data_IF_061232851559
#
_entry.id   IF_061232851559
#
_cell.length_a   1.000
_cell.length_b   1.000
_cell.length_c   1.000
_cell.angle_alpha   90.00
_cell.angle_beta   90.00
_cell.angle_gamma   90.00
#
_symmetry.space_group_name_H-M   'P 1'
#
loop_
_entity.id
_entity.type
_entity.pdbx_description
1 polymer ?
#
# COMPACT_ATOMS: atom_id res chain seq x y z
N UNK A 1 23.99 9.22 -20.23
CA UNK A 1 23.49 8.62 -21.44
C UNK A 1 24.19 7.56 -21.33
N UNK A 2 23.36 6.49 -20.54
CA UNK A 2 23.61 5.08 -21.03
C UNK A 2 22.73 3.83 -21.63
N UNK A 3 22.96 3.29 -22.83
CA UNK A 3 22.93 2.79 -24.23
C UNK A 3 22.43 1.30 -23.46
N UNK A 4 21.31 0.79 -23.43
CA UNK A 4 20.63 -0.68 -22.99
C UNK A 4 20.33 -1.32 -24.08
N UNK A 5 21.58 -1.93 -25.16
CA UNK A 5 20.57 -2.96 -26.14
C UNK A 5 19.89 -4.60 -25.41
N UNK A 6 18.96 -4.39 -26.10
CA UNK A 6 17.98 -5.53 -25.88
C UNK A 6 18.71 -6.98 -26.11
N UNK A 7 18.81 -7.73 -25.33
CA UNK A 7 19.26 -9.25 -25.20
C UNK A 7 17.99 -10.44 -25.94
N UNK A 8 18.43 -10.64 -26.96
CA UNK A 8 17.76 -11.45 -27.83
C UNK A 8 17.86 -12.95 -27.28
N UNK A 9 17.19 -13.43 -26.33
CA UNK A 9 16.74 -15.05 -26.35
C UNK A 9 16.67 -15.94 -27.68
N UNK A 10 17.50 -16.81 -27.94
CA UNK A 10 17.29 -17.47 -28.56
C UNK A 10 16.27 -19.02 -28.95
N UNK A 11 15.22 -18.89 -28.74
CA UNK A 11 14.27 -19.80 -29.16
C UNK A 11 14.71 -21.14 -29.65
N UNK A 12 15.43 -22.44 -28.84
CA UNK A 12 16.06 -23.33 -29.59
C UNK A 12 14.82 -24.21 -30.08
N UNK A 13 14.36 -24.17 -31.41
CA UNK A 13 13.53 -24.90 -32.13
C UNK A 13 14.07 -26.14 -32.03
N UNK A 14 13.58 -27.32 -32.18
CA UNK A 14 14.32 -28.64 -32.02
C UNK A 14 13.21 -29.59 -33.06
N UNK A 15 13.19 -30.16 -34.03
CA UNK A 15 12.87 -30.80 -35.22
C UNK A 15 12.79 -32.35 -34.79
N UNK A 16 11.68 -32.75 -34.91
CA UNK A 16 11.74 -34.61 -34.50
C UNK A 16 9.92 -34.43 -34.73
N UNK A 17 9.80 -35.02 -36.15
CA UNK A 17 10.30 -36.27 -36.76
C UNK A 17 9.85 -37.50 -35.89
N UNK A 18 8.40 -37.98 -35.77
CA UNK A 18 7.62 -38.91 -35.50
C UNK A 18 6.15 -39.17 -36.62
N UNK A 19 6.53 -39.87 -37.65
CA UNK A 19 5.48 -40.87 -37.99
C UNK A 19 4.31 -40.72 -38.66
N UNK A 20 4.61 -41.28 -40.08
CA UNK A 20 3.49 -41.17 -40.90
C UNK A 20 2.68 -42.34 -40.39
N UNK A 21 1.95 -42.02 -40.07
CA UNK A 21 0.42 -43.32 -39.68
C UNK A 21 -0.36 -43.48 -41.03
N UNK A 22 -0.64 -44.14 -41.65
CA UNK A 22 -1.34 -45.05 -41.67
C UNK A 22 -2.94 -44.31 -42.38
N UNK A 23 -3.06 -44.31 -44.25
CA UNK A 23 -4.15 -44.47 -44.77
C UNK A 23 -4.92 -46.23 -44.74
N UNK A 24 -5.66 -45.55 -43.33
CA UNK A 24 -6.77 -46.74 -43.87
C UNK A 24 -8.26 -46.29 -43.84
N UNK A 25 -8.39 -47.14 -45.44
CA UNK A 25 -9.75 -46.48 -46.12
C UNK A 25 -11.00 -47.42 -45.48
N UNK A 26 -11.21 -47.22 -44.73
CA UNK A 26 -12.29 -47.70 -43.99
C UNK A 26 -13.78 -47.82 -45.04
N UNK A 27 -14.18 -48.11 -45.57
CA UNK A 27 -15.89 -48.85 -46.53
C UNK A 27 -16.43 -48.26 -45.90
N UNK A 28 -17.44 -47.16 -46.94
CA UNK A 28 -19.16 -47.93 -46.70
C UNK A 28 -19.98 -47.63 -45.44
N UNK A 29 -20.21 -46.41 -44.84
CA UNK A 29 -21.57 -46.88 -44.14
C UNK A 29 -22.26 -47.21 -44.99
N UNK A 30 -22.82 -48.42 -45.56
CA UNK A 30 -24.06 -48.72 -45.75
C UNK A 30 -25.71 -48.47 -45.91
N UNK A 31 -26.06 -47.32 -46.16
CA UNK A 31 -27.42 -47.52 -46.20
C UNK A 31 -28.00 -48.13 -44.84
N UNK A 32 -28.19 -47.56 -43.72
CA UNK A 32 -29.48 -47.14 -43.17
C UNK A 32 -30.53 -46.21 -43.33
N UNK A 33 -30.85 -45.89 -44.84
CA UNK A 33 -31.84 -45.47 -45.07
C UNK A 33 -32.87 -46.19 -45.35
N UNK A 34 -34.13 -45.75 -44.65
CA UNK A 34 -35.55 -46.14 -44.51
C UNK A 34 -35.84 -47.74 -43.54
N UNK A 35 -35.90 -46.72 -42.06
CA UNK A 35 -36.88 -46.50 -41.82
C UNK A 35 -37.24 -45.39 -40.53
N UNK A 36 -37.11 -44.16 -41.45
CA UNK A 36 -37.41 -42.70 -40.59
C UNK A 36 -39.15 -43.20 -40.26
N UNK A 37 -40.14 -43.47 -40.89
CA UNK A 37 -41.15 -43.97 -40.21
C UNK A 37 -41.29 -44.63 -39.20
N UNK A 38 -40.91 -45.79 -39.03
CA UNK A 38 -40.77 -46.43 -37.44
C UNK A 38 -40.26 -45.36 -36.65
N UNK A 39 -39.13 -44.68 -36.70
CA UNK A 39 -38.25 -43.27 -36.20
C UNK A 39 -39.39 -42.50 -35.33
N UNK A 40 -39.94 -42.40 -36.48
CA UNK A 40 -41.23 -41.25 -36.37
C UNK A 40 -42.16 -41.87 -35.49
N UNK A 41 -43.04 -42.88 -36.19
CA UNK A 41 -43.52 -43.74 -35.19
C UNK A 41 -43.58 -43.40 -33.40
N UNK A 42 -42.05 -43.79 -33.27
CA UNK A 42 -41.22 -43.91 -32.15
C UNK A 42 -41.03 -43.06 -31.20
N UNK A 43 -40.98 -41.60 -32.16
CA UNK A 43 -41.20 -40.01 -31.24
C UNK A 43 -42.25 -39.98 -31.38
N UNK A 44 -43.52 -39.93 -31.77
CA UNK A 44 -44.79 -39.93 -31.52
C UNK A 44 -45.52 -40.45 -30.27
N UNK A 45 -44.69 -42.37 -30.30
CA UNK A 45 -45.07 -42.71 -28.94
C UNK A 45 -44.65 -42.14 -27.99
N UNK A 46 -43.25 -41.74 -27.86
CA UNK A 46 -42.69 -41.65 -26.77
C UNK A 46 -42.61 -39.61 -26.31
N UNK A 47 -43.25 -39.14 -27.59
CA UNK A 47 -44.31 -37.80 -27.19
C UNK A 47 -45.36 -38.30 -26.37
N UNK A 48 -46.06 -38.83 -26.78
CA UNK A 48 -47.16 -39.11 -26.21
C UNK A 48 -47.82 -39.43 -25.05
N UNK A 49 -46.22 -40.34 -24.26
CA UNK A 49 -45.91 -40.69 -23.14
C UNK A 49 -45.13 -39.63 -22.73
N UNK A 50 -45.00 -38.62 -23.35
CA UNK A 50 -43.85 -37.38 -22.26
C UNK A 50 -42.65 -37.87 -21.99
N UNK A 51 -42.12 -38.53 -23.22
CA UNK A 51 -40.88 -39.23 -22.32
C UNK A 51 -39.87 -38.02 -24.02
N UNK A 52 -39.75 -36.80 -23.48
CA UNK A 52 -39.20 -35.66 -23.99
C UNK A 52 -37.69 -36.08 -24.94
N UNK A 53 -37.31 -36.60 -24.16
CA UNK A 53 -35.84 -36.98 -24.48
C UNK A 53 -35.71 -38.18 -25.45
N UNK A 54 -36.69 -39.28 -25.19
CA UNK A 54 -36.63 -40.05 -26.32
C UNK A 54 -37.40 -39.49 -27.47
N UNK A 55 -38.77 -39.17 -27.26
CA UNK A 55 -38.82 -38.30 -28.15
C UNK A 55 -38.17 -37.59 -29.33
N UNK A 56 -37.50 -36.73 -28.80
CA UNK A 56 -36.17 -35.54 -29.12
C UNK A 56 -35.13 -37.15 -30.21
N UNK A 57 -34.48 -37.68 -29.63
CA UNK A 57 -33.65 -38.74 -30.19
C UNK A 57 -34.47 -39.23 -31.40
N UNK A 58 -35.38 -39.73 -31.26
CA UNK A 58 -36.53 -39.95 -32.38
C UNK A 58 -36.54 -39.72 -33.51
N UNK A 59 -37.15 -38.43 -33.30
CA UNK A 59 -37.41 -37.33 -34.24
C UNK A 59 -36.06 -36.82 -35.04
N UNK A 60 -34.52 -36.51 -34.21
CA UNK A 60 -33.45 -36.55 -35.01
C UNK A 60 -33.16 -37.67 -35.44
N UNK A 61 -33.99 -38.57 -35.51
CA UNK A 61 -33.06 -40.00 -36.29
C UNK A 61 -34.34 -39.76 -37.55
N UNK A 62 -35.57 -39.38 -37.27
CA UNK A 62 -36.87 -39.57 -38.22
C UNK A 62 -36.01 -38.62 -39.08
N UNK A 63 -35.88 -36.98 -38.97
CA UNK A 63 -35.19 -35.97 -40.17
C UNK A 63 -34.16 -36.28 -40.36
N UNK A 64 -33.28 -36.88 -39.99
CA UNK A 64 -31.79 -37.07 -40.34
C UNK A 64 -32.39 -38.65 -41.45
N UNK A 65 -33.09 -39.32 -41.23
CA UNK A 65 -33.28 -40.01 -42.39
C UNK A 65 -34.35 -39.41 -43.51
N UNK A 66 -35.25 -38.55 -43.45
CA UNK A 66 -36.34 -37.77 -44.32
C UNK A 66 -36.56 -36.09 -43.52
N UNK A 67 -35.89 -35.78 -43.75
CA UNK A 67 -36.16 -34.44 -43.28
C UNK A 67 -37.03 -33.59 -43.89
N UNK A 68 -37.83 -33.55 -44.90
CA UNK A 68 -38.85 -33.40 -45.52
C UNK A 68 -40.62 -33.54 -45.31
N UNK A 69 -41.15 -32.35 -44.81
CA UNK A 69 -42.43 -32.70 -43.83
C UNK A 69 -43.58 -33.83 -45.31
N UNK A 70 -44.41 -33.80 -45.02
CA UNK A 70 -45.90 -34.40 -45.91
C UNK A 70 -46.91 -34.13 -45.19
N UNK A 71 -47.79 -33.67 -46.08
CA UNK A 71 -49.40 -33.29 -45.52
C UNK A 71 -49.83 -34.89 -45.64
N UNK A 72 -49.60 -36.07 -46.21
CA UNK A 72 -49.95 -37.54 -46.71
C UNK A 72 -48.69 -38.46 -46.11
N UNK A 73 -48.63 -39.04 -45.73
CA UNK A 73 -47.99 -40.62 -45.61
C UNK A 73 -48.50 -41.18 -46.38
N UNK A 74 -48.16 -41.98 -47.60
CA UNK A 74 -49.00 -42.99 -47.97
C UNK A 74 -50.60 -43.70 -47.38
N UNK A 75 -51.50 -43.88 -48.69
CA UNK A 75 -52.85 -44.37 -48.40
C UNK A 75 -52.78 -45.35 -47.34
N UNK A 76 -51.59 -46.24 -46.73
CA UNK A 76 -51.94 -47.70 -45.80
C UNK A 76 -51.59 -47.36 -44.53
N UNK A 77 -50.60 -46.39 -43.93
CA UNK A 77 -49.97 -46.23 -42.66
C UNK A 77 -50.39 -45.48 -41.36
N UNK A 78 -51.10 -44.27 -42.16
CA UNK A 78 -51.02 -43.08 -41.08
C UNK A 78 -51.72 -41.77 -41.29
N UNK A 79 -52.88 -41.31 -40.74
CA UNK A 79 -54.02 -40.44 -41.09
C UNK A 79 -53.21 -39.00 -40.84
N UNK A 80 -52.11 -39.37 -39.77
CA UNK A 80 -51.98 -37.72 -39.19
C UNK A 80 -50.37 -37.12 -40.60
N UNK A 81 -50.16 -36.30 -40.73
CA UNK A 81 -49.33 -35.37 -41.11
C UNK A 81 -47.71 -35.94 -40.76
N UNK A 82 -46.95 -36.07 -41.47
CA UNK A 82 -45.36 -36.17 -41.18
C UNK A 82 -44.70 -35.10 -40.50
N UNK A 83 -44.95 -34.34 -39.73
CA UNK A 83 -44.19 -33.38 -39.28
C UNK A 83 -42.99 -32.92 -38.21
N UNK A 84 -41.99 -33.79 -38.44
CA UNK A 84 -40.96 -34.02 -37.86
C UNK A 84 -40.31 -32.71 -37.26
N UNK A 85 -39.67 -31.81 -37.55
CA UNK A 85 -39.63 -30.70 -37.53
C UNK A 85 -40.37 -30.34 -36.11
N UNK A 86 -42.10 -29.76 -36.16
CA UNK A 86 -42.71 -29.51 -35.66
C UNK A 86 -42.68 -30.22 -34.52
N UNK A 87 -42.59 -31.67 -34.34
CA UNK A 87 -42.48 -32.34 -32.92
C UNK A 87 -41.35 -32.81 -32.11
N UNK A 88 -40.26 -32.32 -33.15
CA UNK A 88 -38.69 -31.91 -32.57
C UNK A 88 -38.39 -30.56 -31.64
N UNK A 89 -39.15 -29.69 -32.43
CA UNK A 89 -38.94 -28.39 -31.52
C UNK A 89 -40.16 -28.96 -30.58
N UNK A 90 -41.06 -29.25 -30.51
CA UNK A 90 -41.57 -29.31 -29.48
C UNK A 90 -41.62 -30.10 -28.59
N UNK A 91 -40.50 -31.36 -28.44
CA UNK A 91 -39.84 -32.41 -27.71
C UNK A 91 -38.80 -31.13 -27.31
N UNK A 92 -38.20 -30.63 -27.78
CA UNK A 92 -36.89 -29.91 -27.25
C UNK A 92 -37.80 -28.53 -26.42
N UNK A 93 -38.41 -28.05 -26.52
CA UNK A 93 -39.43 -27.04 -25.49
C UNK A 93 -39.82 -27.43 -24.04
N UNK A 94 -40.26 -29.18 -24.50
CA UNK A 94 -40.60 -29.85 -23.40
C UNK A 94 -39.62 -29.72 -22.46
N UNK A 95 -37.69 -30.41 -22.82
CA UNK A 95 -36.52 -30.35 -22.14
C UNK A 95 -36.10 -29.11 -22.22
N UNK A 96 -36.58 -28.13 -22.04
CA UNK A 96 -36.40 -26.48 -21.92
C UNK A 96 -35.17 -26.08 -22.76
N UNK A 97 -35.05 -26.84 -24.02
CA UNK A 97 -34.02 -26.53 -24.65
C UNK A 97 -34.24 -25.33 -25.92
N UNK A 98 -34.57 -24.33 -25.80
CA UNK A 98 -35.11 -23.20 -26.60
C UNK A 98 -34.80 -22.65 -27.67
N UNK A 99 -33.03 -22.52 -27.35
CA UNK A 99 -32.91 -22.63 -28.43
C UNK A 99 -32.64 -23.58 -29.80
N UNK A 100 -32.63 -25.25 -29.60
CA UNK A 100 -32.86 -26.20 -30.96
C UNK A 100 -34.48 -26.29 -30.88
N UNK A 101 -35.55 -25.57 -30.19
CA UNK A 101 -36.47 -25.76 -30.11
C UNK A 101 -36.62 -24.61 -31.19
N UNK A 102 -36.38 -23.49 -31.15
CA UNK A 102 -37.01 -22.23 -32.39
C UNK A 102 -36.32 -22.80 -33.67
N UNK A 103 -35.14 -23.40 -33.75
CA UNK A 103 -34.77 -23.71 -34.63
C UNK A 103 -35.26 -24.48 -35.52
N UNK A 104 -35.45 -25.86 -34.85
CA UNK A 104 -36.65 -26.82 -34.97
C UNK A 104 -37.87 -26.39 -35.92
N UNK A 105 -38.63 -25.91 -35.00
CA UNK A 105 -39.42 -24.38 -35.76
C UNK A 105 -39.48 -24.04 -36.63
N UNK A 106 -38.21 -23.37 -36.77
CA UNK A 106 -38.29 -22.17 -38.33
C UNK A 106 -38.16 -23.18 -39.12
N UNK A 107 -36.92 -24.23 -38.90
CA UNK A 107 -37.28 -25.34 -40.12
C UNK A 107 -38.34 -25.72 -40.58
N UNK A 108 -39.07 -26.10 -39.84
CA UNK A 108 -40.56 -26.56 -39.58
C UNK A 108 -41.38 -25.27 -40.64
N UNK A 109 -41.70 -24.95 -39.91
CA UNK A 109 -41.98 -23.23 -41.04
C UNK A 109 -41.65 -23.24 -42.26
N UNK A 110 -40.49 -22.94 -42.40
CA UNK A 110 -39.25 -22.61 -43.51
C UNK A 110 -40.18 -23.69 -45.11
N UNK A 111 -40.40 -25.11 -44.37
CA UNK A 111 -40.74 -26.22 -45.22
C UNK A 111 -42.40 -25.84 -45.62
N UNK A 112 -42.65 -25.06 -44.90
CA UNK A 112 -44.49 -24.43 -45.03
C UNK A 112 -45.33 -25.90 -44.86
N UNK A 113 -45.45 -26.83 -44.96
CA UNK A 113 -46.64 -27.64 -44.35
C UNK A 113 -46.98 -28.04 -43.42
N UNK A 114 -46.28 -27.06 -42.62
CA UNK A 114 -47.07 -26.71 -40.91
C UNK A 114 -48.20 -25.95 -41.31
N UNK A 115 -48.40 -24.66 -41.95
CA UNK A 115 -48.80 -23.51 -42.17
C UNK A 115 -50.62 -23.86 -42.60
N UNK A 116 -51.12 -25.13 -42.87
CA UNK A 116 -52.13 -25.19 -43.30
C UNK A 116 -52.64 -26.22 -41.99
N UNK A 117 -51.76 -26.81 -41.20
CA UNK A 117 -52.19 -27.59 -40.22
C UNK A 117 -52.76 -26.44 -38.89
N UNK A 118 -53.57 -27.03 -38.00
CA UNK A 118 -53.99 -27.21 -36.38
C UNK A 118 -52.73 -26.76 -35.57
N UNK A 119 -51.75 -27.21 -35.57
CA UNK A 119 -50.31 -27.11 -34.75
C UNK A 119 -49.74 -25.84 -35.39
N UNK A 120 -49.79 -25.38 -35.81
CA UNK A 120 -49.55 -24.02 -36.63
C UNK A 120 -49.93 -22.73 -34.86
N UNK A 121 -50.62 -23.23 -34.73
CA UNK A 121 -50.90 -22.01 -33.51
C UNK A 121 -50.14 -22.49 -32.08
N UNK A 122 -49.82 -23.27 -32.04
CA UNK A 122 -48.96 -24.25 -30.70
C UNK A 122 -48.10 -23.93 -31.53
N UNK A 123 -47.20 -23.95 -32.75
CA UNK A 123 -46.25 -23.73 -32.62
C UNK A 123 -45.47 -22.02 -32.45
N UNK A 124 -46.36 -21.21 -33.06
CA UNK A 124 -46.21 -19.90 -32.95
C UNK A 124 -46.15 -19.66 -31.20
N UNK A 125 -47.15 -20.12 -29.94
CA UNK A 125 -47.36 -19.66 -29.18
C UNK A 125 -46.14 -19.89 -28.24
N UNK A 126 -45.40 -21.46 -28.03
CA UNK A 126 -44.31 -21.61 -27.39
C UNK A 126 -43.33 -20.91 -28.32
N UNK A 127 -43.00 -20.86 -29.28
CA UNK A 127 -41.51 -20.25 -30.07
C UNK A 127 -42.02 -19.19 -29.55
N UNK A 128 -42.91 -18.19 -29.47
CA UNK A 128 -42.89 -16.90 -28.81
C UNK A 128 -42.35 -17.11 -27.36
N UNK A 129 -42.87 -17.46 -26.56
CA UNK A 129 -41.84 -18.47 -24.98
C UNK A 129 -40.82 -18.88 -24.82
N UNK A 130 -40.33 -19.70 -25.89
CA UNK A 130 -38.46 -19.83 -25.96
C UNK A 130 -38.45 -18.59 -26.31
N UNK A 131 -38.64 -17.54 -27.17
CA UNK A 131 -38.21 -16.31 -27.73
C UNK A 131 -37.39 -15.16 -26.49
N UNK A 132 -38.77 -14.80 -25.83
CA UNK A 132 -38.21 -14.39 -24.39
C UNK A 132 -37.75 -15.04 -23.59
N UNK A 133 -37.69 -16.27 -23.48
CA UNK A 133 -36.42 -17.00 -22.29
C UNK A 133 -35.07 -16.67 -22.96
N UNK A 134 -35.20 -17.15 -24.10
CA UNK A 134 -33.92 -16.85 -25.07
C UNK A 134 -33.13 -15.54 -24.94
N UNK A 135 -34.00 -14.00 -24.90
CA UNK A 135 -34.09 -12.69 -24.64
C UNK A 135 -33.49 -12.09 -23.21
N UNK A 136 -34.47 -12.96 -22.18
CA UNK A 136 -33.89 -12.70 -21.04
C UNK A 136 -32.71 -13.64 -20.38
N UNK A 137 -32.67 -14.57 -20.83
CA UNK A 137 -30.91 -15.65 -20.97
C UNK A 137 -30.08 -14.51 -21.41
N UNK A 138 -29.99 -13.79 -22.77
CA UNK A 138 -29.39 -13.53 -23.38
C UNK A 138 -28.66 -12.13 -22.54
N UNK A 139 -29.73 -11.34 -21.85
CA UNK A 139 -29.91 -9.87 -21.31
C UNK A 139 -28.91 -10.20 -19.92
N UNK A 140 -28.96 -11.80 -19.02
CA UNK A 140 -28.77 -11.53 -18.36
C UNK A 140 -27.16 -11.95 -18.46
N UNK A 141 -26.64 -13.24 -19.59
CA UNK A 141 -25.35 -13.28 -19.87
C UNK A 141 -24.56 -11.82 -19.94
N UNK A 142 -25.36 -11.24 -21.40
CA UNK A 142 -24.34 -9.45 -20.75
C UNK A 142 -24.08 -9.43 -20.21
N UNK A 143 -25.15 -9.01 -18.93
CA UNK A 143 -25.02 -8.15 -17.97
C UNK A 143 -23.72 -8.85 -16.42
N UNK A 144 -23.82 -10.51 -16.64
CA UNK A 144 -23.02 -10.94 -15.90
C UNK A 144 -21.54 -10.82 -16.65
N UNK A 145 -21.12 -11.05 -18.06
CA UNK A 145 -20.07 -10.55 -18.46
C UNK A 145 -19.46 -9.17 -18.12
N UNK A 146 -20.51 -8.33 -18.54
CA UNK A 146 -20.13 -7.18 -18.46
C UNK A 146 -19.29 -6.83 -16.60
N UNK A 147 -20.32 -7.01 -15.62
CA UNK A 147 -19.73 -7.04 -14.23
C UNK A 147 -18.46 -8.19 -14.04
N UNK A 148 -18.46 -9.32 -14.79
CA UNK A 148 -17.07 -9.74 -14.49
C UNK A 148 -15.80 -9.22 -15.32
N UNK A 149 -16.15 -8.40 -16.60
CA UNK A 149 -14.82 -7.37 -17.47
C UNK A 149 -14.75 -6.62 -16.15
N UNK A 150 -15.55 -5.52 -15.82
CA UNK A 150 -15.45 -4.50 -14.81
C UNK A 150 -14.17 -4.66 -13.52
N UNK A 151 -14.59 -6.19 -13.31
CA UNK A 151 -13.91 -6.49 -11.99
C UNK A 151 -12.71 -6.86 -12.44
N UNK A 152 -12.07 -7.45 -13.43
CA UNK A 152 -10.65 -7.69 -13.90
C UNK A 152 -9.98 -6.59 -13.97
N UNK A 153 -10.80 -5.41 -15.01
CA UNK A 153 -10.11 -3.95 -14.98
C UNK A 153 -10.13 -3.52 -13.65
N UNK A 154 -10.63 -3.89 -12.59
CA UNK A 154 -10.28 -3.44 -11.11
C UNK A 154 -9.20 -3.92 -10.27
N UNK A 155 -8.99 -5.38 -10.83
CA UNK A 155 -8.47 -6.32 -10.25
C UNK A 155 -6.56 -5.79 -10.17
N UNK A 156 -6.74 -5.98 -12.62
CA UNK A 156 -5.36 -5.70 -12.91
C UNK A 156 -4.64 -3.83 -12.35
N UNK A 157 -5.95 -3.09 -12.06
CA UNK A 157 -5.44 -1.49 -10.71
C UNK A 157 -4.59 -1.97 -10.03
N UNK A 158 -5.73 -2.83 -9.02
CA UNK A 158 -4.65 -3.29 -8.12
C UNK A 158 -2.97 -4.32 -7.69
N UNK A 159 -3.42 -4.52 -8.96
CA UNK A 159 -1.81 -5.30 -9.60
C UNK A 159 -0.95 -4.49 -9.59
N UNK A 160 -1.34 -3.61 -10.28
CA UNK A 160 -0.10 -2.45 -10.79
C UNK A 160 0.23 -1.72 -9.71
N UNK A 161 -1.08 -1.80 -8.46
CA UNK A 161 -0.84 -0.98 -7.21
C UNK A 161 0.44 -1.56 -6.58
N UNK A 162 0.24 -3.13 -6.70
CA UNK A 162 0.79 -3.77 -5.82
C UNK A 162 2.76 -3.82 -6.08
N UNK A 163 3.31 -3.75 -7.68
CA UNK A 163 3.86 -3.53 -7.69
C UNK A 163 4.55 -2.09 -7.30
N UNK A 164 4.43 -1.05 -6.67
CA UNK A 164 4.54 -0.31 -6.12
C UNK A 164 5.84 -0.10 -5.10
N UNK A 165 6.60 0.58 -4.83
CA UNK A 165 7.69 0.23 -3.50
C UNK A 165 6.92 0.96 -2.77
N UNK A 166 6.98 2.37 -3.22
CA UNK A 166 6.28 3.39 -2.19
C UNK A 166 5.51 2.77 -0.98
N UNK A 167 4.24 1.50 -1.54
CA UNK A 167 2.93 0.79 -1.09
C UNK A 167 3.51 -0.29 -0.28
N UNK A 168 4.87 -0.94 -0.07
CA UNK A 168 5.32 -1.68 0.56
C UNK A 168 4.52 -1.85 2.24
N UNK A 169 4.56 -1.03 2.70
CA UNK A 169 4.00 -0.63 3.89
C UNK A 169 2.44 -1.01 4.06
N UNK A 170 1.64 -0.41 3.04
CA UNK A 170 0.27 -0.34 2.83
C UNK A 170 -0.34 -2.01 2.92
N UNK A 171 0.38 -2.88 2.45
CA UNK A 171 -0.20 -4.12 2.00
C UNK A 171 -0.39 -4.94 3.97
N UNK A 172 0.55 -4.59 4.49
CA UNK A 172 0.85 -5.06 5.84
C UNK A 172 0.11 -4.35 7.14
N UNK A 173 -0.79 -3.50 6.14
CA UNK A 173 -1.53 -2.17 7.35
C UNK A 173 -2.65 -2.72 7.62
N UNK A 174 -3.92 -2.23 8.45
CA UNK A 174 -4.72 -2.53 8.67
C UNK A 174 -5.36 -3.45 9.53
N UNK A 175 -6.78 -3.63 9.55
CA UNK A 175 -7.10 -4.67 10.43
C UNK A 175 -8.47 -5.42 9.71
N UNK A 176 -8.59 -6.15 8.65
CA UNK A 176 -7.94 -7.35 8.23
C UNK A 176 -6.27 -6.50 7.43
N UNK A 177 -5.33 -6.63 7.28
CA UNK A 177 -4.26 -6.55 6.18
C UNK A 177 -4.86 -6.76 4.53
N UNK A 178 -4.41 -5.42 4.34
CA UNK A 178 -4.69 -5.24 2.65
C UNK A 178 -4.68 -6.10 1.80
N UNK A 179 -3.24 -7.11 1.75
CA UNK A 179 -2.88 -8.38 1.34
C UNK A 179 -4.29 -9.20 1.21
N UNK A 180 -4.88 -9.27 2.42
CA UNK A 180 -6.24 -10.58 2.87
C UNK A 180 -7.25 -9.94 2.00
N UNK A 181 -7.48 -8.66 2.11
CA UNK A 181 -8.73 -8.05 1.33
C UNK A 181 -8.68 -8.58 -0.22
N UNK A 182 -7.19 -8.03 -0.53
CA UNK A 182 -7.10 -8.91 -1.91
C UNK A 182 -7.60 -9.90 -2.62
N UNK A 183 -6.54 -10.83 -1.72
CA UNK A 183 -6.95 -12.39 -1.54
C UNK A 183 -8.50 -12.69 -1.65
N UNK A 184 -8.95 -12.27 -0.51
CA UNK A 184 -10.39 -12.43 -0.89
C UNK A 184 -11.28 -11.65 -2.08
N UNK A 185 -10.79 -10.96 -2.16
CA UNK A 185 -11.93 -10.42 -4.01
C UNK A 185 -10.98 -10.86 -4.73
N UNK A 186 -9.89 -11.54 -5.01
CA UNK A 186 -9.35 -12.67 -5.92
C UNK A 186 -10.03 -13.76 -6.11
N UNK A 187 -10.90 -14.55 -4.87
CA UNK A 187 -11.26 -15.57 -4.63
C UNK A 187 -12.37 -15.15 -5.03
N UNK A 188 -13.09 -14.19 -4.53
CA UNK A 188 -14.55 -14.17 -5.42
C UNK A 188 -14.69 -13.38 -7.17
N UNK A 189 -13.49 -13.07 -7.55
CA UNK A 189 -13.50 -12.89 -8.89
C UNK A 189 -13.43 -14.46 -9.63
N UNK A 190 -12.32 -14.82 -9.24
CA UNK A 190 -12.59 -16.70 -9.90
C UNK A 190 -13.89 -17.60 -9.43
N UNK A 191 -14.59 -16.86 -8.51
CA UNK A 191 -16.08 -17.70 -8.10
C UNK A 191 -16.86 -17.15 -9.39
N UNK A 192 -17.40 -15.89 -9.28
CA UNK A 192 -17.94 -15.30 -10.88
C UNK A 192 -17.60 -15.69 -12.36
N UNK A 193 -16.37 -15.62 -12.38
CA UNK A 193 -15.67 -16.57 -13.59
C UNK A 193 -16.44 -17.86 -13.59
N UNK A 194 -16.23 -18.87 -12.89
CA UNK A 194 -16.31 -20.03 -13.02
C UNK A 194 -18.20 -20.27 -12.94
N UNK A 195 -18.52 -19.56 -12.48
CA UNK A 195 -20.45 -19.51 -12.56
C UNK A 195 -20.83 -18.95 -13.69
N UNK A 196 -20.45 -17.99 -14.34
CA UNK A 196 -20.14 -16.98 -15.76
C UNK A 196 -20.47 -18.28 -16.74
N UNK A 197 -18.86 -19.37 -16.44
CA UNK A 197 -18.88 -20.40 -17.52
C UNK A 197 -20.22 -20.97 -17.64
N UNK A 198 -20.50 -21.95 -16.80
CA UNK A 198 -21.49 -22.81 -16.15
C UNK A 198 -22.87 -21.94 -16.80
N UNK A 199 -22.85 -21.23 -16.65
CA UNK A 199 -24.16 -20.01 -17.17
C UNK A 199 -24.23 -19.83 -18.72
N UNK A 200 -23.37 -19.85 -19.21
CA UNK A 200 -22.92 -20.02 -21.07
C UNK A 200 -22.97 -21.17 -21.25
N UNK A 201 -23.31 -22.14 -21.01
CA UNK A 201 -22.92 -23.40 -21.28
C UNK A 201 -24.61 -24.54 -21.09
N UNK A 202 -25.48 -23.66 -20.44
CA UNK A 202 -26.72 -23.89 -20.30
C UNK A 202 -27.27 -22.89 -20.23
N UNK A 203 -28.91 -22.69 -20.84
CA UNK A 203 -29.87 -21.72 -21.08
C UNK A 203 -30.68 -21.55 -19.62
N UNK A 204 -30.77 -23.19 -19.02
CA UNK A 204 -31.60 -23.44 -17.33
C UNK A 204 -30.77 -22.69 -16.40
N UNK A 205 -29.83 -22.29 -16.81
CA UNK A 205 -28.67 -22.15 -15.51
C UNK A 205 -28.60 -20.31 -15.48
N UNK A 206 -29.76 -19.99 -15.41
CA UNK A 206 -30.22 -18.03 -15.44
C UNK A 206 -29.78 -18.09 -14.14
N UNK A 207 -29.83 -18.57 -12.79
CA UNK A 207 -29.29 -18.84 -11.07
C UNK A 207 -27.96 -18.14 -11.37
N UNK A 208 -26.97 -18.98 -12.41
CA UNK A 208 -25.63 -18.92 -12.34
C UNK A 208 -25.20 -17.40 -12.47
N UNK A 209 -26.08 -17.02 -13.61
CA UNK A 209 -25.58 -16.22 -14.84
C UNK A 209 -26.14 -14.17 -13.74
N UNK A 210 -27.04 -14.96 -12.54
CA UNK A 210 -27.24 -14.52 -11.85
C UNK A 210 -26.42 -13.91 -11.19
N UNK A 211 -26.06 -15.39 -10.22
CA UNK A 211 -24.95 -15.53 -9.26
C UNK A 211 -23.65 -14.68 -9.63
N UNK A 212 -22.95 -14.61 -11.10
CA UNK A 212 -22.09 -14.83 -11.34
C UNK A 212 -22.20 -12.76 -11.44
N UNK A 213 -22.89 -12.62 -11.69
CA UNK A 213 -23.24 -10.65 -11.99
C UNK A 213 -23.47 -10.26 -10.44
N UNK A 214 -23.89 -10.98 -9.88
CA UNK A 214 -23.75 -10.29 -8.47
C UNK A 214 -21.76 -10.62 -7.41
N UNK A 215 -21.57 -11.88 -8.05
CA UNK A 215 -20.31 -12.07 -6.80
C UNK A 215 -19.16 -11.13 -7.42
N UNK A 216 -19.03 -11.03 -8.90
CA UNK A 216 -18.52 -10.12 -10.08
C UNK A 216 -18.49 -8.39 -8.87
N UNK A 217 -19.83 -7.75 -8.50
CA UNK A 217 -19.97 -6.43 -8.49
C UNK A 217 -19.40 -6.86 -7.12
N UNK A 218 -19.43 -7.68 -5.97
CA UNK A 218 -18.50 -7.98 -4.72
C UNK A 218 -17.01 -7.74 -4.85
N UNK A 219 -16.78 -8.52 -5.92
CA UNK A 219 -15.39 -8.18 -5.68
C UNK A 219 -14.92 -7.16 -6.54
N UNK A 220 -15.49 -6.46 -7.48
CA UNK A 220 -15.43 -5.06 -8.03
C UNK A 220 -15.57 -4.11 -6.62
N UNK A 221 -16.14 -4.19 -5.88
CA UNK A 221 -16.44 -3.26 -4.62
C UNK A 221 -15.24 -3.18 -3.87
N UNK A 222 -15.04 -4.84 -3.57
CA UNK A 222 -13.68 -5.29 -2.57
C UNK A 222 -12.24 -4.43 -3.39
N UNK A 223 -12.36 -4.48 -4.56
CA UNK A 223 -10.91 -3.85 -5.07
C UNK A 223 -10.96 -2.33 -5.82
N UNK A 224 -12.35 -1.63 -5.50
CA UNK A 224 -12.31 -0.30 -5.36
C UNK A 224 -12.05 0.08 -4.09
N UNK A 225 -12.90 -0.73 -2.95
CA UNK A 225 -11.92 -0.21 -1.36
C UNK A 225 -10.67 -0.49 -1.38
N UNK A 226 -9.86 -1.02 -1.58
CA UNK A 226 -8.55 -1.12 -1.79
C UNK A 226 -7.53 0.18 -2.73
N UNK A 227 -8.44 0.16 -3.87
CA UNK A 227 -7.79 1.39 -4.74
C UNK A 227 -8.11 2.75 -4.06
N UNK A 228 -9.33 2.83 -2.85
CA UNK A 228 -9.55 4.27 -2.31
C UNK A 228 -8.14 3.95 -1.21
N UNK A 229 -8.40 3.32 -0.49
CA UNK A 229 -7.48 2.76 0.46
C UNK A 229 -5.62 3.42 0.18
N UNK A 230 -5.52 2.66 -0.46
CA UNK A 230 -4.16 3.23 -1.26
C UNK A 230 -4.08 4.67 -1.88
N UNK A 231 -5.06 4.95 -2.19
CA UNK A 231 -4.87 6.61 -2.26
C UNK A 231 -5.04 7.62 -1.00
N UNK A 232 -5.84 7.18 -0.65
CA UNK A 232 -5.61 7.84 0.82
C UNK A 232 -4.07 7.51 1.72
N UNK A 233 -3.56 5.87 1.62
CA UNK A 233 -2.48 6.22 2.08
C UNK A 233 -0.98 6.90 1.43
N UNK A 234 -1.45 7.25 0.06
CA UNK A 234 0.16 8.04 -0.71
C UNK A 234 -0.83 9.22 -0.42
N UNK A 235 -1.70 9.97 0.09
CA UNK A 235 -1.57 11.41 0.51
C UNK A 235 -1.23 11.33 1.66
N UNK A 236 -1.52 10.17 2.81
CA UNK A 236 -0.71 10.17 3.95
C UNK A 236 0.94 10.63 4.55
N UNK A 237 1.17 9.76 3.20
CA UNK A 237 2.75 9.63 3.12
C UNK A 237 3.47 11.13 2.54
N UNK A 238 2.77 12.00 1.52
CA UNK A 238 3.00 13.13 0.96
C UNK A 238 2.87 14.20 1.93
N UNK A 239 1.53 13.81 3.07
CA UNK A 239 1.71 14.80 4.08
C UNK A 239 2.45 14.18 5.01
N UNK A 240 3.30 13.45 5.25
CA UNK A 240 4.01 13.70 6.67
C UNK A 240 5.62 13.99 5.56
N UNK A 241 5.28 13.95 4.36
CA UNK A 241 7.00 14.29 3.54
C UNK A 241 6.46 15.88 3.24
N UNK A 242 6.05 16.52 3.15
CA UNK A 242 5.97 17.53 3.50
C UNK A 242 6.45 18.42 4.78
N UNK A 243 5.54 17.98 6.22
CA UNK A 243 5.42 17.94 7.26
C UNK A 243 7.04 18.08 7.60
N UNK A 244 7.87 16.77 7.06
CA UNK A 244 9.08 16.62 7.37
C UNK A 244 9.87 17.72 7.27
N UNK A 245 9.80 17.65 5.48
CA UNK A 245 10.55 19.41 4.72
C UNK A 245 10.13 20.69 5.23
N UNK A 246 8.58 21.26 5.75
CA UNK A 246 8.75 22.58 6.18
C UNK A 246 9.68 22.70 7.65
N UNK A 247 9.51 21.59 9.06
CA UNK A 247 9.94 21.11 10.02
C UNK A 247 11.70 20.85 9.64
N UNK A 248 12.53 20.76 8.41
CA UNK A 248 13.95 20.71 7.94
C UNK A 248 14.08 22.25 7.76
N UNK A 249 13.62 22.77 6.98
CA UNK A 249 13.46 24.32 6.51
C UNK A 249 13.46 25.35 7.87
N UNK A 250 12.50 25.33 9.00
CA UNK A 250 12.40 26.19 10.50
C UNK A 250 14.09 25.40 11.14
N UNK A 251 14.49 24.73 11.46
CA UNK A 251 15.40 23.99 11.82
C UNK A 251 16.50 24.25 11.20
N UNK A 252 16.86 24.64 9.84
CA UNK A 252 17.50 25.39 8.83
C UNK A 252 18.05 26.80 9.32
N UNK A 253 16.70 27.38 9.19
CA UNK A 253 16.82 28.79 10.13
C UNK A 253 17.39 29.04 11.18
N UNK A 254 16.53 28.34 12.00
CA UNK A 254 17.07 28.77 13.27
C UNK A 254 18.88 28.45 13.74
N UNK A 255 19.17 27.59 13.08
CA UNK A 255 20.17 26.99 13.07
C UNK A 255 21.42 27.61 12.44
N UNK A 256 21.31 28.43 11.51
CA UNK A 256 22.17 29.89 10.59
C UNK A 256 21.93 30.64 11.78
N UNK A 257 20.21 31.08 12.45
CA UNK A 257 20.37 32.11 13.25
C UNK A 257 21.60 32.20 14.64
N UNK A 258 21.39 30.94 15.13
CA UNK A 258 22.18 30.32 16.19
C UNK A 258 23.23 30.56 16.32
N UNK A 259 23.91 30.12 15.25
CA UNK A 259 24.99 30.01 14.33
C UNK A 259 25.97 31.70 14.35
N UNK A 260 25.19 32.70 14.06
CA UNK A 260 25.15 33.75 13.52
C UNK A 260 25.26 34.75 14.92
N UNK A 261 24.40 34.11 15.95
CA UNK A 261 24.48 34.57 17.76
C UNK A 261 25.73 34.48 17.69
N UNK A 262 26.23 33.11 18.20
CA UNK A 262 27.42 32.63 18.17
C UNK A 262 28.38 33.08 17.96
N UNK A 263 28.57 33.46 16.31
CA UNK A 263 29.78 34.16 16.14
C UNK A 263 29.96 35.93 16.42
N UNK A 264 28.95 36.42 17.36
CA UNK A 264 28.87 37.73 17.58
C UNK A 264 29.95 37.46 19.04
N UNK A 265 29.57 36.33 19.86
CA UNK A 265 30.42 36.00 21.04
C UNK A 265 32.35 35.93 20.75
N UNK A 266 33.20 36.39 21.62
CA UNK A 266 34.34 35.86 21.15
C UNK A 266 35.02 34.67 21.66
N UNK A 267 35.41 33.79 20.40
CA UNK A 267 35.76 32.92 20.56
C UNK A 267 36.94 31.88 21.30
N UNK A 268 36.64 32.33 22.71
CA UNK A 268 37.42 32.04 24.01
C UNK A 268 37.32 30.75 24.68
N UNK A 269 35.91 30.08 24.35
CA UNK A 269 35.86 28.78 24.80
C UNK A 269 35.81 27.90 23.94
N UNK A 270 36.92 26.23 23.76
CA UNK A 270 36.93 25.28 23.15
C UNK A 270 35.49 25.24 22.91
N UNK A 271 34.81 24.94 24.15
CA UNK A 271 33.75 24.34 23.81
C UNK A 271 32.58 24.81 22.84
N UNK A 272 32.27 26.34 22.97
CA UNK A 272 31.57 26.82 21.98
C UNK A 272 32.26 26.77 20.71
N UNK A 273 33.77 26.54 20.35
CA UNK A 273 34.41 26.29 18.98
C UNK A 273 33.71 25.31 18.25
N UNK A 274 34.13 24.16 19.17
CA UNK A 274 33.15 22.59 19.29
C UNK A 274 31.97 22.41 18.46
N UNK A 275 30.99 23.16 19.60
CA UNK A 275 29.83 23.11 19.09
C UNK A 275 29.23 24.07 17.76
N UNK A 276 29.70 25.12 17.67
CA UNK A 276 29.99 25.70 16.32
C UNK A 276 29.82 25.02 15.19
N UNK A 277 31.14 24.14 15.35
CA UNK A 277 31.43 23.20 14.09
C UNK A 277 30.60 21.86 14.07
N UNK A 278 30.54 21.51 15.00
CA UNK A 278 29.20 20.39 14.99
C UNK A 278 27.92 20.70 14.37
N UNK A 279 27.32 21.91 14.71
CA UNK A 279 26.49 22.49 14.28
C UNK A 279 26.32 22.78 12.95
N UNK A 280 27.34 23.75 12.43
CA UNK A 280 27.74 23.69 11.06
C UNK A 280 27.49 22.76 10.40
N UNK A 281 28.65 21.17 10.64
CA UNK A 281 28.27 19.80 9.78
C UNK A 281 27.20 19.64 10.06
N UNK A 282 26.18 19.44 11.31
CA UNK A 282 25.23 18.96 11.02
C UNK A 282 24.38 19.87 9.67
N UNK A 283 24.33 21.48 9.55
CA UNK A 283 23.53 22.49 8.80
C UNK A 283 24.06 21.63 7.37
N UNK A 284 25.24 21.53 6.75
CA UNK A 284 25.98 21.67 5.68
C UNK A 284 25.06 20.44 4.81
N UNK A 285 25.31 19.24 6.28
CA UNK A 285 24.84 17.86 5.56
C UNK A 285 23.46 18.19 5.04
N UNK A 286 22.33 19.02 5.84
CA UNK A 286 20.91 19.41 5.86
C UNK A 286 20.99 19.50 4.59
N UNK A 287 21.60 20.85 4.49
CA UNK A 287 21.86 22.11 3.16
C UNK A 287 21.96 21.13 1.77
N UNK A 288 22.86 19.78 2.10
CA UNK A 288 23.53 19.38 0.65
C UNK A 288 22.07 18.32 0.42
N UNK A 289 21.85 17.91 1.03
CA UNK A 289 20.97 16.68 0.70
C UNK A 289 19.04 17.09 0.70
N UNK A 290 18.78 18.69 0.55
CA UNK A 290 18.03 19.54 -0.06
C UNK A 290 16.40 18.64 0.33
N UNK A 291 15.59 18.33 -0.62
CA UNK A 291 14.28 17.21 -0.69
C UNK A 291 15.03 15.91 0.20
N UNK A 292 15.63 15.50 0.02
CA UNK A 292 16.47 14.23 0.60
C UNK A 292 16.54 13.87 2.17
N UNK A 293 16.32 14.73 3.03
CA UNK A 293 16.58 15.15 4.06
C UNK A 293 15.69 14.55 5.07
N UNK A 294 16.37 13.21 5.69
CA UNK A 294 16.16 11.95 6.36
C UNK A 294 16.02 11.96 7.92
N UNK A 295 14.96 11.26 8.60
CA UNK A 295 14.61 11.42 10.15
C UNK A 295 16.14 11.29 11.25
N UNK A 296 17.19 10.76 10.36
CA UNK A 296 18.50 10.99 11.39
C UNK A 296 19.04 12.52 11.11
N UNK A 297 19.06 12.59 9.89
CA UNK A 297 19.88 13.74 10.12
C UNK A 297 19.29 14.74 10.50
N UNK A 298 17.71 15.40 10.19
CA UNK A 298 16.85 16.38 11.69
C UNK A 298 17.15 16.31 12.88
N UNK A 299 17.56 15.05 13.08
CA UNK A 299 17.40 15.02 14.83
C UNK A 299 19.06 15.52 15.07
N UNK A 300 19.64 15.01 14.63
CA UNK A 300 21.06 15.15 14.35
C UNK A 300 21.46 16.78 14.21
N UNK A 301 21.03 17.73 13.51
CA UNK A 301 20.28 18.87 13.38
C UNK A 301 19.63 19.56 14.62
N UNK A 302 19.07 18.95 15.03
CA UNK A 302 18.06 19.46 16.19
C UNK A 302 18.87 19.15 17.61
N UNK A 303 19.57 18.28 17.70
CA UNK A 303 20.70 18.55 18.75
C UNK A 303 21.45 19.07 18.89
N UNK A 304 22.18 19.18 17.89
CA UNK A 304 23.34 19.87 17.78
C UNK A 304 23.08 21.62 17.99
N UNK A 305 22.03 21.61 17.98
CA UNK A 305 21.21 23.04 18.09
C UNK A 305 21.08 23.54 19.66
N UNK A 306 20.42 22.29 20.04
CA UNK A 306 19.75 22.65 21.39
C UNK A 306 21.50 22.48 21.86
N UNK A 307 22.00 21.45 21.95
CA UNK A 307 23.75 21.75 22.64
C UNK A 307 24.36 23.22 22.04
N UNK A 308 24.30 23.60 21.19
CA UNK A 308 25.14 24.55 21.13
C UNK A 308 23.70 26.34 22.03
N UNK A 309 22.92 25.91 21.66
CA UNK A 309 22.26 27.27 22.65
C UNK A 309 21.87 27.21 24.49
N UNK A 310 22.14 25.70 24.61
CA UNK A 310 22.60 25.95 26.29
C UNK A 310 23.81 26.36 26.54
N UNK A 311 24.73 26.18 25.64
CA UNK A 311 26.48 26.95 25.34
C UNK A 311 26.38 28.14 25.41
N UNK A 312 25.38 28.78 25.19
CA UNK A 312 24.72 30.05 24.32
C UNK A 312 24.66 30.46 25.88
N UNK A 313 23.11 29.95 26.38
CA UNK A 313 22.85 30.58 27.64
C UNK A 313 23.67 31.65 28.53
N UNK A 314 23.43 32.86 28.97
CA UNK A 314 24.15 33.72 29.82
C UNK A 314 24.20 32.68 31.14
N UNK A 315 25.46 32.96 31.69
CA UNK A 315 25.63 32.68 33.44
C UNK A 315 24.64 32.94 34.06
N UNK A 316 24.26 32.41 35.10
CA UNK A 316 23.12 32.20 36.41
C UNK A 316 23.13 33.75 36.78
N UNK A 317 22.62 35.02 37.22
CA UNK A 317 22.60 36.21 37.70
C UNK A 317 23.17 36.16 38.70
N UNK A 318 23.14 35.65 39.60
CA UNK A 318 24.07 34.84 40.71
C UNK A 318 25.48 35.51 40.54
N UNK A 319 26.11 34.30 39.52
CA UNK A 319 27.63 34.50 38.93
C UNK A 319 28.13 35.50 38.18
N UNK A 320 26.61 36.25 37.84
CA UNK A 320 27.29 37.98 37.16
C UNK A 320 27.18 38.63 38.09
N UNK A 321 26.44 38.93 39.04
CA UNK A 321 26.92 39.88 40.20
C UNK A 321 27.76 39.46 41.20
N UNK A 322 28.37 38.10 41.51
CA UNK A 322 29.44 37.99 42.05
C UNK A 322 30.99 38.35 41.40
N UNK A 323 30.44 37.79 39.72
CA UNK A 323 31.68 38.38 39.10
C UNK A 323 31.90 39.86 38.74
N UNK A 324 30.60 40.77 38.39
CA UNK A 324 30.76 41.92 38.36
C UNK A 324 31.31 42.71 39.92
N UNK A 325 31.11 42.36 40.81
CA UNK A 325 31.25 42.56 42.36
C UNK A 325 33.41 42.51 42.61
N UNK A 326 33.06 41.49 42.10
CA UNK A 326 34.88 40.78 42.61
C UNK A 326 36.03 41.92 41.48
N UNK A 327 35.01 41.78 40.05
CA UNK A 327 35.98 42.86 38.95
C UNK A 327 35.98 44.31 39.65
N UNK A 328 34.82 44.89 40.59
CA UNK A 328 34.87 46.13 40.70
C UNK A 328 35.85 46.13 41.97
N UNK A 329 36.72 45.35 42.42
CA UNK A 329 37.17 45.15 43.84
C UNK A 329 36.61 45.37 45.54
N UNK A 330 35.43 45.33 45.28
CA UNK A 330 34.34 44.78 45.94
C UNK A 330 34.46 43.14 46.65
N UNK A 331 35.61 42.84 47.40
CA UNK A 331 35.63 41.49 47.55
C UNK A 331 35.08 41.39 48.63
N UNK A 332 34.67 41.94 49.56
CA UNK A 332 33.26 41.71 50.67
C UNK A 332 32.29 41.55 50.55
N UNK A 333 31.64 42.33 49.15
CA UNK A 333 30.15 42.54 48.34
C UNK A 333 30.56 40.80 48.21
N UNK A 334 31.25 39.97 47.37
CA UNK A 334 31.71 38.94 47.19
C UNK A 334 31.32 37.81 47.70
N UNK A 335 32.07 38.14 49.25
CA UNK A 335 31.85 36.87 50.26
C UNK A 335 30.99 37.34 51.04
N UNK A 336 30.08 38.14 51.18
CA UNK A 336 28.67 38.32 51.70
C UNK A 336 27.69 37.45 50.42
N UNK A 337 27.70 37.84 49.46
CA UNK A 337 27.00 37.30 48.13
C UNK A 337 26.91 35.54 48.17
N UNK A 338 27.46 35.55 49.05
CA UNK A 338 28.01 33.86 48.95
C UNK A 338 27.70 33.02 50.01
N UNK A 339 27.40 33.75 50.81
CA UNK A 339 27.05 33.14 52.22
C UNK A 339 25.67 32.38 52.33
N UNK A 340 24.86 32.14 51.39
CA UNK A 340 23.96 31.34 50.93
C UNK A 340 24.08 30.09 49.73
N UNK A 341 22.84 29.35 49.66
CA UNK A 341 23.47 28.01 49.05
C UNK A 341 24.37 28.59 47.21
N UNK A 342 25.04 27.70 47.11
CA UNK A 342 25.41 27.47 45.67
C UNK A 342 24.59 27.17 44.97
N UNK A 343 24.62 28.02 43.29
CA UNK A 343 23.42 27.32 42.48
C UNK A 343 23.70 26.05 41.98
N UNK A 344 22.63 25.31 41.72
CA UNK A 344 22.65 23.84 40.82
C UNK A 344 23.51 23.83 40.28
N UNK A 345 23.76 24.58 39.39
CA UNK A 345 24.85 23.96 38.36
C UNK A 345 25.64 24.11 38.27
N UNK A 346 26.50 23.06 38.26
CA UNK A 346 27.70 22.71 39.02
C UNK A 346 29.02 23.53 38.50
N UNK A 347 28.45 24.38 37.15
CA UNK A 347 29.85 24.96 36.92
C UNK A 347 29.70 26.52 36.85
N UNK A 348 28.73 27.24 37.47
CA UNK A 348 28.59 28.38 37.61
C UNK A 348 28.51 27.96 39.26
N UNK A 349 28.38 26.79 40.02
CA UNK A 349 29.21 26.81 41.67
C UNK A 349 30.39 26.70 41.85
N UNK A 350 30.93 26.04 40.57
CA UNK A 350 32.76 26.02 40.46
C UNK A 350 33.54 27.49 40.56
N UNK A 351 32.55 28.19 39.61
CA UNK A 351 33.29 29.65 38.73
C UNK A 351 33.15 30.64 39.86
N UNK A 352 31.73 30.54 41.31
CA UNK A 352 31.50 31.55 42.01
C UNK A 352 33.14 31.06 43.26
N UNK A 353 32.68 29.65 43.63
CA UNK A 353 33.78 29.19 44.95
C UNK A 353 35.42 29.98 44.07
N UNK A 354 35.34 29.85 43.07
CA UNK A 354 36.98 30.58 42.47
C UNK A 354 36.89 31.92 42.66
N UNK A 355 35.34 32.86 42.44
CA UNK A 355 35.61 33.81 42.50
C UNK A 355 35.86 34.28 44.19
N UNK A 356 34.81 33.25 45.12
CA UNK A 356 35.07 33.47 46.35
C UNK A 356 36.29 33.16 47.01
N UNK A 357 37.27 32.17 46.75
CA UNK A 357 37.99 31.60 46.61
C UNK A 357 39.12 33.53 46.72
N UNK A 358 39.44 34.07 45.57
CA UNK A 358 39.86 35.17 45.27
C UNK A 358 39.82 35.94 46.22
N UNK A 359 38.70 36.39 46.42
CA UNK A 359 38.47 37.69 47.32
C UNK A 359 38.90 37.43 48.45
N UNK A 360 38.31 36.45 49.24
CA UNK A 360 38.49 36.08 50.34
C UNK A 360 40.34 36.21 50.80
N UNK A 361 41.12 35.12 49.71
CA UNK A 361 42.47 35.48 49.65
C UNK A 361 43.07 37.49 49.49
N UNK A 362 42.25 38.08 48.54
CA UNK A 362 42.77 39.43 48.41
C UNK A 362 42.63 39.82 50.10
N UNK A 363 41.39 40.34 50.61
CA UNK A 363 40.44 40.41 51.68
C UNK A 363 42.16 39.90 52.78
N UNK A 364 42.45 38.70 53.02
CA UNK A 364 43.09 38.12 54.21
C UNK A 364 44.61 38.77 53.58
N UNK A 365 44.95 38.53 52.46
CA UNK A 365 46.08 39.46 52.21
C UNK A 365 46.47 41.19 52.59
N UNK A 366 45.24 41.92 52.72
CA UNK A 366 44.79 43.11 52.79
C UNK A 366 45.16 43.46 53.90
N UNK A 367 44.44 42.56 54.90
CA UNK A 367 44.41 43.13 56.55
C UNK A 367 45.99 43.14 57.03
N UNK A 368 46.12 44.48 57.58
CA UNK A 368 47.89 44.21 58.22
C UNK A 368 48.16 43.37 59.50
N UNK A 369 49.13 42.39 58.64
CA UNK A 369 49.48 41.15 59.89
C UNK A 369 48.65 40.02 58.71
N UNK A 370 47.72 40.27 57.89
CA UNK A 370 47.18 39.02 57.93
C UNK A 370 45.93 38.72 58.40
N UNK A 371 44.93 37.92 57.41
CA UNK A 371 43.96 37.33 58.21
C UNK A 371 43.92 35.67 57.85
N UNK A 372 44.41 34.67 58.87
CA UNK A 372 44.61 33.25 58.45
C UNK A 372 43.29 32.72 57.78
N UNK A 373 42.50 32.91 59.10
CA UNK A 373 40.86 32.60 58.86
C UNK A 373 40.31 32.72 56.74
N UNK A 374 40.63 33.71 57.08
CA UNK A 374 40.40 33.96 54.84
C UNK A 374 40.63 33.36 54.25
N UNK A 375 42.61 33.01 54.53
CA UNK A 375 43.08 32.45 53.78
C UNK A 375 43.06 31.09 53.99
N UNK A 376 42.71 30.28 55.16
CA UNK A 376 41.88 29.22 55.18
C UNK A 376 40.43 28.62 53.97
N UNK A 377 39.71 29.85 54.00
CA UNK A 377 38.63 29.43 53.40
C UNK A 377 39.11 30.00 52.21
N UNK A 378 39.61 30.91 51.55
CA UNK A 378 40.07 30.29 50.41
C UNK A 378 40.47 29.29 49.63
N UNK A 379 41.40 28.59 50.10
CA UNK A 379 42.37 26.83 50.16
C UNK A 379 40.95 25.85 50.25
N UNK A 380 39.85 25.99 50.97
CA UNK A 380 38.55 25.19 51.26
C UNK A 380 37.71 25.39 50.08
N UNK A 381 37.43 26.25 49.55
CA UNK A 381 36.70 27.47 48.45
C UNK A 381 37.19 26.55 47.46
N UNK A 382 38.57 27.00 47.23
CA UNK A 382 39.62 26.18 45.58
C UNK A 382 39.54 24.65 45.41
N UNK A 383 39.51 23.54 46.60
CA UNK A 383 39.34 22.28 46.25
C UNK A 383 37.95 21.62 46.58
N UNK A 384 37.27 22.56 47.29
CA UNK A 384 35.86 22.40 46.54
C UNK A 384 35.29 22.79 45.03
N UNK A 385 35.75 23.64 44.57
CA UNK A 385 35.93 23.70 43.04
C UNK A 385 36.78 23.02 41.77
N UNK A 386 38.06 22.32 42.79
CA UNK A 386 38.74 21.79 41.70
C UNK A 386 38.32 20.77 40.64
N UNK A 387 37.18 20.04 41.22
CA UNK A 387 36.51 19.06 39.76
C UNK A 387 36.14 19.68 38.96
N UNK A 388 35.78 20.61 38.55
CA UNK A 388 35.01 21.47 38.08
C UNK A 388 35.06 22.57 37.47
N UNK A 389 36.38 22.75 37.88
CA UNK A 389 37.52 23.73 36.97
C UNK A 389 37.81 24.07 35.83
N UNK A 390 38.11 24.28 34.45
CA UNK A 390 38.24 23.70 33.63
C UNK A 390 39.50 24.25 32.72
N UNK A 391 40.19 25.35 33.90
CA UNK A 391 41.62 26.04 33.45
C UNK A 391 41.89 26.49 34.52
N UNK A 392 43.44 26.96 35.20
CA UNK A 392 43.95 27.44 36.08
C UNK A 392 43.29 29.08 35.46
N UNK A 393 43.60 30.03 36.67
CA UNK A 393 42.82 31.07 36.53
C UNK A 393 44.03 32.20 35.83
N UNK A 394 42.43 33.02 34.87
CA UNK A 394 43.28 33.78 34.15
C UNK A 394 43.97 34.83 34.69
N UNK A 395 45.37 34.95 33.81
CA UNK A 395 46.16 36.00 33.88
C UNK A 395 45.45 37.90 33.37
N UNK A 396 44.43 37.81 33.14
CA UNK A 396 43.52 39.40 32.99
C UNK A 396 42.95 39.49 34.53
N UNK A 397 42.20 38.63 35.22
CA UNK A 397 41.21 38.66 35.84
C UNK A 397 41.88 38.55 37.45
N UNK A 398 42.93 37.54 37.81
CA UNK A 398 43.10 37.41 38.71
C UNK A 398 44.96 37.46 38.72
N UNK A 399 45.25 38.33 40.30
CA UNK A 399 46.57 38.32 40.43
C UNK A 399 47.59 37.00 40.59
N UNK A 400 48.61 38.00 39.59
CA UNK A 400 49.94 36.85 40.06
C UNK A 400 50.13 36.11 41.18
N UNK A 401 49.76 36.98 42.60
CA UNK A 401 49.95 36.50 44.04
C UNK A 401 48.63 35.26 44.53
N UNK A 402 47.78 35.65 43.51
CA UNK A 402 46.60 34.34 43.58
C UNK A 402 46.43 33.70 42.89
N UNK A 403 46.84 33.61 41.62
CA UNK A 403 47.41 32.37 40.49
C UNK A 403 48.82 31.65 40.95
N UNK A 404 49.91 32.09 42.18
CA UNK A 404 50.53 31.43 42.52
C UNK A 404 50.17 30.43 43.99
N UNK A 405 49.31 31.48 44.60
CA UNK A 405 48.38 30.40 45.85
C UNK A 405 47.30 29.54 45.31
N UNK A 406 46.67 29.55 44.23
CA UNK A 406 46.10 28.77 43.50
C UNK A 406 47.17 27.19 43.32
N UNK A 407 48.11 27.74 42.52
CA UNK A 407 49.07 26.49 41.86
C UNK A 407 49.45 25.73 43.20
N UNK A 408 49.82 26.57 44.71
CA UNK A 408 50.03 25.77 45.56
C UNK A 408 48.98 24.90 46.35
N UNK A 409 47.48 25.06 46.28
CA UNK A 409 46.93 24.97 46.83
C UNK A 409 46.54 23.67 46.19
N UNK A 410 45.95 23.46 44.82
CA UNK A 410 45.80 22.84 44.03
C UNK A 410 46.87 21.48 43.87
N UNK A 411 48.38 22.13 43.79
CA UNK A 411 49.03 21.36 43.41
C UNK A 411 49.58 21.51 41.78
N UNK A 412 50.43 20.58 41.22
CA UNK A 412 50.44 20.38 39.50
C UNK A 412 49.24 19.89 39.70
N UNK A 413 48.34 19.74 38.40
CA UNK A 413 47.27 19.09 37.69
C UNK A 413 48.11 17.14 37.78
N UNK A 414 47.53 16.65 38.41
CA UNK A 414 47.73 15.03 37.76
C UNK A 414 48.24 14.62 36.90
N UNK A 415 48.91 14.87 36.24
CA UNK A 415 49.02 14.00 34.87
C UNK A 415 48.46 12.90 34.29
#
# INVERSE_FOLDING_TARGET
>A
MVELTPSRARFGLAPGLFLAFWLSLSPMVAAAANDFLAEYKRGLEAYEAEQWKDAAEAFEQAVAGRPEPSPRLGRKLYFKPYLPHFYLGSAYFHLGDCRHAVEAWNESERRGVIVDQPQIAELKERRALCTERLGVHDDSLSKAEAAVASARRAFAAVTELSGRKDLSGFWSSGKPPMADQRRRAELRLADAERRLEVGRGRLSSFASLHQAASVAKEAQFLFQSILNAAQGYRSDLALKEEKRLRRAGSLTRESRAALQEAAALPAHSPRLREERERLRTALDRVEQQGDRVDARDQRRLEEALSTLRATLEAPPPELQAVAGSFLEGRYGAVLAALAGALPEDPRAAAHILLLRSAAAFALGRSTPGGNPVLLLQARADLRAAAPDLPSPPRPRVFSPAFRKFFEVTLGPPAQ
#
